data_IF_813036430239
#
_entry.id   IF_813036430239
#
_cell.length_a   1.000
_cell.length_b   1.000
_cell.length_c   1.000
_cell.angle_alpha   90.00
_cell.angle_beta   90.00
_cell.angle_gamma   90.00
#
_symmetry.space_group_name_H-M   'P 1'
#
loop_
_entity.id
_entity.type
_entity.pdbx_description
1 polymer ?
#
# COMPACT_ATOMS: atom_id res chain seq x y z
N UNK A 1 21.52 11.16 -42.20
CA UNK A 1 20.49 11.57 -41.94
C UNK A 1 21.17 12.02 -40.57
N UNK A 2 21.72 12.72 -39.45
CA UNK A 2 21.94 12.23 -38.57
C UNK A 2 20.80 12.55 -37.59
N UNK A 3 21.00 11.43 -36.34
CA UNK A 3 19.37 11.33 -35.49
C UNK A 3 20.22 12.48 -34.34
N UNK A 4 18.98 13.54 -34.25
CA UNK A 4 19.11 14.51 -33.77
C UNK A 4 18.23 14.07 -31.71
N UNK A 5 19.17 14.05 -30.70
CA UNK A 5 18.63 14.29 -29.35
C UNK A 5 18.13 15.24 -28.56
N UNK A 6 17.40 15.43 -28.05
CA UNK A 6 16.98 16.73 -27.56
C UNK A 6 17.39 16.96 -25.85
N UNK A 7 17.77 17.90 -25.62
CA UNK A 7 18.30 18.10 -24.38
C UNK A 7 17.20 18.02 -23.06
N UNK A 8 17.93 16.99 -21.61
CA UNK A 8 16.74 16.72 -20.53
C UNK A 8 16.00 18.36 -20.29
N UNK A 9 16.47 19.37 -20.40
CA UNK A 9 15.77 20.42 -19.60
C UNK A 9 15.07 21.26 -20.78
N UNK A 10 14.95 20.90 -21.65
CA UNK A 10 13.58 21.63 -22.69
C UNK A 10 12.78 20.28 -22.56
N UNK A 11 11.52 20.94 -22.05
CA UNK A 11 10.73 20.00 -21.60
C UNK A 11 9.29 19.40 -22.52
N UNK A 12 10.00 20.97 -23.63
CA UNK A 12 8.98 21.01 -24.82
C UNK A 12 9.43 20.44 -26.35
N UNK A 13 9.83 19.01 -26.77
CA UNK A 13 10.14 18.40 -27.98
C UNK A 13 9.74 17.17 -27.65
N UNK A 14 8.99 16.90 -29.35
CA UNK A 14 8.18 15.80 -29.38
C UNK A 14 9.26 14.68 -29.85
N UNK A 15 8.92 13.36 -28.55
CA UNK A 15 9.74 12.25 -28.83
C UNK A 15 10.03 12.13 -30.51
N UNK A 16 10.72 11.22 -30.07
CA UNK A 16 11.18 10.51 -31.81
C UNK A 16 11.61 11.73 -33.21
N UNK A 17 12.80 11.33 -33.27
CA UNK A 17 13.80 11.92 -35.32
C UNK A 17 13.24 12.47 -35.42
N UNK A 18 13.25 13.80 -35.83
CA UNK A 18 12.63 14.75 -36.22
C UNK A 18 13.91 14.80 -37.31
N UNK A 19 13.08 14.95 -38.83
CA UNK A 19 13.91 15.36 -40.11
C UNK A 19 14.16 17.26 -40.13
N UNK A 20 14.90 17.49 -39.32
CA UNK A 20 15.40 18.77 -38.77
C UNK A 20 15.99 19.18 -40.03
N UNK A 21 15.56 20.36 -40.91
CA UNK A 21 16.22 21.29 -41.50
C UNK A 21 16.88 22.30 -40.31
N UNK A 22 17.90 22.29 -40.86
CA UNK A 22 19.39 22.85 -39.72
C UNK A 22 19.61 24.21 -40.68
N UNK A 23 19.72 25.56 -39.83
CA UNK A 23 19.75 26.69 -40.66
C UNK A 23 21.39 26.63 -40.18
N UNK A 24 22.62 26.13 -40.65
CA UNK A 24 24.08 26.84 -40.91
C UNK A 24 24.29 27.90 -41.09
N UNK A 25 23.65 28.86 -41.58
CA UNK A 25 24.24 30.33 -41.81
C UNK A 25 24.06 31.12 -40.29
N UNK A 26 24.82 32.07 -40.19
CA UNK A 26 25.11 33.31 -39.28
C UNK A 26 25.16 32.10 -37.85
N UNK A 27 26.37 31.35 -37.63
CA UNK A 27 26.47 31.03 -36.00
C UNK A 27 27.65 32.53 -35.62
N UNK A 28 26.52 33.39 -34.42
CA UNK A 28 27.70 33.83 -34.02
C UNK A 28 29.36 33.43 -33.10
N UNK A 29 30.08 33.78 -33.67
CA UNK A 29 31.62 33.34 -33.09
C UNK A 29 31.63 33.14 -31.70
N UNK A 30 30.83 33.40 -30.93
CA UNK A 30 30.30 32.96 -29.67
C UNK A 30 30.01 31.63 -28.99
N UNK A 31 28.85 31.35 -29.96
CA UNK A 31 28.37 30.14 -30.31
C UNK A 31 29.23 28.81 -30.34
N UNK A 32 30.38 28.92 -31.21
CA UNK A 32 31.51 28.25 -31.82
C UNK A 32 32.45 27.70 -30.47
N UNK A 33 32.48 29.27 -29.85
CA UNK A 33 33.83 28.46 -28.80
C UNK A 33 32.72 28.69 -27.32
N UNK A 34 31.54 28.65 -27.28
CA UNK A 34 30.87 27.93 -25.74
C UNK A 34 30.22 26.87 -26.14
N UNK A 35 30.20 26.14 -27.52
CA UNK A 35 30.06 24.99 -27.58
C UNK A 35 31.18 24.32 -27.50
N UNK A 36 32.22 24.65 -27.81
CA UNK A 36 33.69 23.82 -28.12
C UNK A 36 34.18 23.87 -26.41
N UNK A 37 33.96 24.66 -25.62
CA UNK A 37 34.72 24.68 -23.96
C UNK A 37 33.19 23.42 -23.09
N UNK A 38 32.61 23.27 -24.05
CA UNK A 38 31.33 22.38 -23.11
C UNK A 38 31.74 20.46 -24.07
N UNK A 39 32.95 20.84 -25.32
CA UNK A 39 33.34 19.72 -26.03
C UNK A 39 32.55 19.08 -26.77
N UNK A 40 31.63 20.19 -27.29
CA UNK A 40 30.67 19.92 -28.82
C UNK A 40 31.07 21.09 -29.74
N UNK A 41 30.78 20.44 -30.72
CA UNK A 41 30.68 21.47 -32.31
C UNK A 41 29.31 22.02 -32.72
N UNK A 42 29.50 23.43 -32.93
CA UNK A 42 28.33 24.04 -33.14
C UNK A 42 27.58 23.30 -34.56
N UNK A 43 26.21 22.81 -34.71
CA UNK A 43 26.21 22.22 -35.98
C UNK A 43 24.77 22.99 -36.65
N UNK A 44 24.51 24.10 -36.19
CA UNK A 44 23.28 24.79 -36.57
C UNK A 44 22.46 25.29 -35.53
N UNK A 45 20.80 25.75 -36.12
CA UNK A 45 20.06 26.53 -35.42
C UNK A 45 18.83 25.50 -35.78
N UNK A 46 17.65 25.90 -35.25
CA UNK A 46 16.28 25.55 -35.64
C UNK A 46 15.81 26.56 -36.57
N UNK A 47 14.69 26.55 -37.35
CA UNK A 47 14.94 27.54 -38.50
C UNK A 47 13.81 28.24 -37.81
N UNK A 48 12.33 27.50 -37.00
CA UNK A 48 11.68 27.72 -36.60
C UNK A 48 11.84 28.21 -35.16
N UNK A 49 12.64 27.80 -34.25
CA UNK A 49 12.46 28.70 -33.09
C UNK A 49 14.00 28.67 -32.97
N UNK A 50 14.29 30.02 -33.34
CA UNK A 50 16.08 30.72 -33.44
C UNK A 50 16.36 30.75 -31.83
N UNK A 51 15.82 29.70 -30.61
CA UNK A 51 16.37 30.11 -29.28
C UNK A 51 16.54 28.44 -28.92
N UNK A 52 16.75 27.73 -30.15
CA UNK A 52 17.24 25.97 -30.05
C UNK A 52 18.17 25.98 -31.40
N UNK A 53 19.17 25.18 -30.74
CA UNK A 53 20.69 25.55 -31.08
C UNK A 53 20.69 23.73 -31.05
N UNK A 54 21.45 23.22 -32.73
CA UNK A 54 22.30 21.83 -32.66
C UNK A 54 23.24 22.13 -31.71
N UNK A 55 23.84 21.01 -30.98
CA UNK A 55 25.41 20.75 -30.89
C UNK A 55 25.79 18.96 -31.34
N UNK A 56 26.64 18.96 -32.16
CA UNK A 56 27.54 17.67 -32.64
C UNK A 56 28.36 17.17 -31.54
N UNK A 57 28.33 16.22 -30.66
CA UNK A 57 29.35 16.03 -29.64
C UNK A 57 30.44 15.55 -29.93
N UNK A 58 31.49 16.04 -29.68
CA UNK A 58 33.45 15.70 -29.88
C UNK A 58 33.50 14.83 -29.69
N UNK A 59 32.63 13.47 -28.77
CA UNK A 59 32.96 12.06 -27.86
C UNK A 59 32.29 11.05 -29.20
N UNK A 60 30.76 11.53 -29.17
CA UNK A 60 30.57 10.12 -29.82
C UNK A 60 29.99 10.88 -31.09
N UNK A 61 29.92 11.88 -31.87
CA UNK A 61 29.49 12.62 -33.03
C UNK A 61 27.35 12.50 -32.94
N UNK A 62 27.17 12.02 -31.79
CA UNK A 62 25.86 12.56 -31.73
C UNK A 62 25.19 13.72 -31.70
N UNK A 63 24.38 14.01 -32.41
CA UNK A 63 24.05 15.36 -32.32
C UNK A 63 22.40 15.69 -31.60
N UNK A 64 22.46 17.20 -31.05
CA UNK A 64 21.67 16.91 -29.98
C UNK A 64 20.80 18.78 -30.26
N UNK A 65 19.70 18.48 -29.45
CA UNK A 65 19.18 20.23 -29.80
C UNK A 65 19.10 20.55 -28.43
N UNK A 66 19.66 21.52 -28.09
CA UNK A 66 19.74 22.96 -26.51
C UNK A 66 19.01 23.89 -27.28
N UNK A 67 18.50 24.41 -26.14
CA UNK A 67 18.12 25.97 -26.19
C UNK A 67 19.19 26.73 -25.66
N UNK A 68 19.73 27.98 -26.51
CA UNK A 68 20.57 28.50 -25.95
C UNK A 68 20.83 29.42 -24.47
N UNK A 69 19.98 29.89 -23.99
CA UNK A 69 20.33 29.80 -22.33
C UNK A 69 20.84 28.95 -21.43
N UNK A 70 20.14 27.39 -21.73
CA UNK A 70 20.80 26.37 -21.13
C UNK A 70 22.12 26.02 -21.78
N UNK A 71 22.68 26.36 -23.01
CA UNK A 71 24.18 26.72 -23.36
C UNK A 71 24.76 27.70 -22.73
N UNK A 72 23.99 28.52 -22.42
CA UNK A 72 24.87 29.63 -21.69
C UNK A 72 25.40 29.43 -20.01
N UNK A 73 23.96 28.90 -19.47
CA UNK A 73 23.69 29.18 -18.01
C UNK A 73 24.56 27.85 -17.64
N UNK A 74 24.42 26.50 -18.49
CA UNK A 74 24.79 25.38 -17.94
C UNK A 74 25.91 24.50 -18.71
N UNK A 75 26.84 22.86 -18.26
CA UNK A 75 26.93 22.33 -19.38
C UNK A 75 25.88 21.84 -19.53
N UNK A 76 25.67 21.33 -20.85
CA UNK A 76 24.20 20.55 -21.32
C UNK A 76 25.68 19.66 -21.66
N UNK A 77 24.51 17.93 -20.98
CA UNK A 77 24.84 16.54 -21.08
C UNK A 77 24.37 16.08 -22.23
N UNK A 78 25.37 15.41 -23.06
CA UNK A 78 25.32 14.90 -24.50
C UNK A 78 23.81 13.64 -24.12
N UNK A 79 23.14 13.85 -24.90
CA UNK A 79 21.60 12.84 -24.41
C UNK A 79 22.84 11.00 -25.46
N UNK A 80 23.03 10.94 -26.28
CA UNK A 80 23.74 9.99 -26.80
C UNK A 80 24.78 9.08 -25.55
N UNK A 81 25.37 10.20 -25.23
CA UNK A 81 26.78 9.73 -24.28
C UNK A 81 26.22 9.07 -23.20
N UNK A 82 25.08 9.59 -22.71
CA UNK A 82 24.22 9.48 -21.47
C UNK A 82 23.31 8.07 -21.67
N UNK A 83 22.90 7.88 -22.62
CA UNK A 83 22.32 7.02 -23.12
C UNK A 83 22.86 5.18 -23.18
N UNK A 84 24.27 5.25 -23.72
CA UNK A 84 25.16 4.74 -24.00
C UNK A 84 25.44 4.28 -22.57
N UNK A 85 26.07 5.24 -21.53
CA UNK A 85 26.33 5.12 -20.31
C UNK A 85 25.66 4.39 -19.31
N UNK A 86 23.77 4.60 -19.63
CA UNK A 86 22.90 3.72 -19.09
C UNK A 86 23.31 1.88 -19.48
N UNK A 87 23.06 2.09 -20.83
CA UNK A 87 23.14 0.75 -21.06
C UNK A 87 24.36 -0.07 -20.66
N UNK A 88 25.62 0.48 -20.35
CA UNK A 88 26.48 0.02 -20.39
C UNK A 88 26.27 -0.19 -18.69
N UNK A 89 25.98 0.45 -17.85
CA UNK A 89 25.94 0.31 -16.08
C UNK A 89 24.48 -0.29 -16.14
N UNK A 90 23.37 -0.78 -16.68
CA UNK A 90 22.63 -1.60 -17.17
C UNK A 90 23.41 -2.90 -17.56
N UNK A 91 24.14 -3.09 -18.29
CA UNK A 91 25.09 -4.79 -18.49
C UNK A 91 25.94 -4.77 -17.53
N UNK A 92 26.48 -4.22 -17.20
CA UNK A 92 27.79 -4.41 -15.67
C UNK A 92 26.11 -4.78 -14.46
N UNK A 93 25.32 -4.30 -14.65
CA UNK A 93 24.31 -4.55 -13.26
C UNK A 93 23.50 -5.33 -14.14
N UNK A 94 23.88 -6.70 -14.87
CA UNK A 94 23.44 -8.03 -15.40
C UNK A 94 21.63 -7.78 -15.61
N UNK A 95 21.15 -6.23 -16.26
CA UNK A 95 20.03 -6.04 -16.75
C UNK A 95 20.43 -5.24 -18.65
N UNK A 96 19.27 -5.63 -18.99
CA UNK A 96 19.43 -5.26 -20.77
C UNK A 96 18.81 -3.67 -20.56
N UNK A 97 19.16 -2.63 -20.87
CA UNK A 97 18.73 -1.19 -21.04
C UNK A 97 17.65 -1.51 -22.41
N UNK A 98 16.51 -0.66 -21.67
CA UNK A 98 15.28 -1.41 -23.09
C UNK A 98 15.27 0.47 -24.21
N UNK A 99 15.10 1.36 -22.83
CA UNK A 99 14.95 2.58 -23.03
C UNK A 99 14.52 3.88 -22.23
N UNK A 100 14.83 5.17 -22.52
CA UNK A 100 14.64 5.76 -21.13
C UNK A 100 13.16 6.06 -21.06
N UNK A 101 13.15 6.72 -19.43
CA UNK A 101 11.08 6.57 -19.63
C UNK A 101 10.58 7.64 -19.91
N UNK A 102 9.33 7.25 -20.26
CA UNK A 102 8.79 8.41 -21.17
C UNK A 102 8.89 9.88 -20.52
N UNK A 103 8.33 9.81 -19.08
CA UNK A 103 7.72 11.03 -18.37
C UNK A 103 8.92 11.41 -17.13
N UNK A 104 9.72 10.94 -16.94
CA UNK A 104 11.05 11.06 -15.85
C UNK A 104 12.28 10.69 -16.33
N UNK A 105 13.05 11.88 -16.65
CA UNK A 105 14.94 11.83 -17.51
C UNK A 105 15.61 11.11 -16.94
N UNK A 106 15.35 11.35 -15.46
CA UNK A 106 16.29 10.05 -14.59
C UNK A 106 15.99 8.49 -14.07
N UNK A 107 14.84 8.01 -14.81
CA UNK A 107 14.78 6.60 -14.71
C UNK A 107 14.57 6.64 -16.19
N UNK A 108 15.66 4.74 -16.37
CA UNK A 108 15.37 4.37 -17.66
C UNK A 108 14.34 2.88 -17.10
N UNK A 109 13.71 2.25 -18.38
CA UNK A 109 13.18 1.04 -18.36
C UNK A 109 14.21 0.08 -19.05
N UNK A 110 14.07 -1.14 -18.17
CA UNK A 110 14.83 -1.99 -18.32
C UNK A 110 14.36 -3.42 -17.83
N UNK A 111 15.29 -4.30 -18.80
CA UNK A 111 14.52 -5.71 -19.26
C UNK A 111 15.75 -6.56 -17.44
N UNK A 112 14.95 -7.31 -16.43
CA UNK A 112 15.64 -7.90 -15.77
C UNK A 112 16.03 -9.02 -16.29
N UNK A 113 16.94 -10.33 -15.58
CA UNK A 113 17.06 -11.51 -15.41
C UNK A 113 16.30 -12.42 -15.41
N UNK A 114 14.48 -11.86 -14.84
CA UNK A 114 13.57 -12.48 -14.65
C UNK A 114 12.44 -12.52 -15.64
N UNK A 115 13.37 -11.58 -17.05
CA UNK A 115 12.41 -11.35 -17.94
C UNK A 115 11.37 -10.40 -18.00
N UNK A 116 11.11 -9.73 -16.81
CA UNK A 116 10.51 -8.50 -16.59
C UNK A 116 10.62 -7.15 -17.11
N UNK A 117 9.93 -6.03 -17.16
CA UNK A 117 10.61 -5.01 -17.36
C UNK A 117 10.39 -3.96 -15.83
N UNK A 118 11.56 -3.41 -15.79
CA UNK A 118 11.21 -2.67 -14.21
C UNK A 118 11.71 -0.96 -14.91
N UNK A 119 11.74 -0.27 -13.92
CA UNK A 119 11.79 1.21 -13.90
C UNK A 119 12.56 1.91 -12.50
N UNK A 120 13.89 2.03 -13.48
CA UNK A 120 14.63 2.44 -12.46
C UNK A 120 15.48 3.30 -12.79
N UNK A 121 16.11 4.54 -11.39
CA UNK A 121 16.69 5.56 -11.30
C UNK A 121 18.80 4.91 -11.69
N UNK A 122 18.82 5.60 -12.83
CA UNK A 122 20.50 5.45 -13.04
C UNK A 122 21.80 5.09 -11.55
N UNK A 123 20.74 5.96 -10.74
CA UNK A 123 21.99 5.89 -9.86
C UNK A 123 21.92 4.64 -8.82
N UNK A 124 20.31 4.20 -8.96
CA UNK A 124 20.13 2.95 -8.12
C UNK A 124 20.75 1.48 -9.51
N UNK A 125 20.72 1.63 -10.57
CA UNK A 125 21.63 0.52 -11.66
C UNK A 125 22.70 0.66 -11.31
N UNK A 126 23.63 1.88 -11.51
CA UNK A 126 24.91 1.68 -10.53
C UNK A 126 25.17 1.13 -9.07
N UNK A 127 24.50 1.60 -8.27
CA UNK A 127 24.74 0.79 -7.36
C UNK A 127 24.44 -1.25 -7.18
N UNK A 128 23.34 -1.65 -8.23
CA UNK A 128 23.31 -3.01 -8.74
C UNK A 128 24.52 -3.22 -9.36
N UNK A 129 25.14 -2.56 -10.10
CA UNK A 129 26.30 -3.20 -10.84
C UNK A 129 27.62 -3.31 -9.94
N UNK A 130 27.96 -2.50 -9.15
CA UNK A 130 28.74 -2.59 -7.67
C UNK A 130 28.49 -3.50 -7.09
N UNK A 131 27.55 -4.46 -6.77
CA UNK A 131 27.33 -5.42 -5.99
C UNK A 131 26.66 -4.48 -4.49
N UNK A 132 26.21 -3.34 -4.39
CA UNK A 132 26.17 -3.12 -3.15
C UNK A 132 24.32 -3.30 -2.59
N UNK A 133 23.47 -3.24 -3.67
CA UNK A 133 21.95 -3.47 -3.82
C UNK A 133 22.10 -4.25 -4.22
N UNK A 134 21.24 -5.44 -4.38
CA UNK A 134 20.24 -6.64 -5.24
C UNK A 134 19.06 -5.50 -5.92
N UNK A 135 18.45 -6.24 -7.41
CA UNK A 135 17.55 -5.86 -8.12
C UNK A 135 16.39 -6.55 -7.53
N UNK A 136 15.15 -5.36 -6.72
CA UNK A 136 14.17 -6.16 -6.48
C UNK A 136 12.99 -5.97 -7.59
N UNK A 137 12.42 -7.10 -8.12
CA UNK A 137 11.27 -6.56 -9.23
C UNK A 137 10.26 -6.90 -8.63
N UNK A 138 9.06 -5.62 -8.77
CA UNK A 138 8.00 -5.95 -8.91
C UNK A 138 7.42 -7.12 -8.90
N UNK A 139 7.47 -7.49 -10.06
CA UNK A 139 6.17 -8.08 -10.37
C UNK A 139 6.73 -9.82 -10.11
N UNK A 140 7.97 -9.75 -10.12
CA UNK A 140 8.48 -10.96 -9.33
C UNK A 140 8.10 -11.52 -7.76
N UNK A 141 8.09 -9.89 -6.77
CA UNK A 141 7.82 -9.83 -5.68
C UNK A 141 6.41 -9.92 -5.40
N UNK A 142 5.08 -10.06 -6.55
CA UNK A 142 4.10 -10.29 -6.76
C UNK A 142 3.32 -11.64 -6.78
N UNK A 143 4.19 -11.77 -7.94
CA UNK A 143 3.93 -13.55 -8.03
C UNK A 143 4.42 -14.28 -6.75
N UNK A 144 5.66 -13.28 -6.27
CA UNK A 144 5.91 -14.75 -5.15
C UNK A 144 5.06 -14.67 -3.71
N UNK A 145 4.72 -13.61 -3.38
CA UNK A 145 3.38 -12.75 -2.13
C UNK A 145 2.24 -14.61 -2.81
N UNK A 146 1.59 -13.80 -3.80
CA UNK A 146 0.64 -14.69 -4.34
C UNK A 146 0.98 -16.27 -4.81
N UNK A 147 1.84 -16.80 -4.57
CA UNK A 147 1.83 -18.40 -4.21
C UNK A 147 2.44 -18.55 -3.05
N UNK A 148 2.41 -17.44 -2.34
CA UNK A 148 2.55 -17.70 -0.87
C UNK A 148 1.33 -17.86 -0.45
N UNK A 149 0.35 -16.83 -1.25
CA UNK A 149 -0.82 -16.41 -0.16
C UNK A 149 -1.76 -18.01 -0.40
N UNK A 150 -1.75 -18.42 -2.16
CA UNK A 150 -2.04 -19.74 -2.34
C UNK A 150 -1.80 -20.69 -1.64
N UNK A 151 -0.90 -20.89 -0.75
CA UNK A 151 -0.28 -22.18 0.05
C UNK A 151 -0.96 -22.27 1.32
N UNK A 152 -1.71 -20.72 1.42
CA UNK A 152 -2.45 -20.70 3.05
C UNK A 152 -3.91 -20.91 2.35
N UNK A 153 -4.09 -21.10 0.90
CA UNK A 153 -5.48 -21.07 0.89
C UNK A 153 -6.47 -19.11 0.77
N UNK A 154 -5.04 -18.59 0.27
CA UNK A 154 -5.90 -17.08 -0.44
C UNK A 154 -5.11 -16.63 -1.01
N UNK A 155 -5.85 -15.54 -1.91
CA UNK A 155 -6.13 -15.46 -3.34
C UNK A 155 -5.45 -13.70 -3.10
N UNK A 156 -4.49 -13.38 -3.57
CA UNK A 156 -3.67 -11.80 -3.73
C UNK A 156 -4.78 -11.37 -4.17
N UNK A 157 -5.61 -10.30 -4.22
CA UNK A 157 -5.89 -8.96 -5.13
C UNK A 157 -5.49 -7.78 -5.14
N UNK A 158 -4.52 -7.55 -4.14
CA UNK A 158 -3.48 -6.37 -4.72
C UNK A 158 -2.96 -5.47 -3.64
N UNK A 159 -3.09 -4.23 -3.82
CA UNK A 159 -3.37 -3.17 -2.87
C UNK A 159 -4.63 -3.46 -1.75
N UNK A 160 -3.99 -2.74 -0.46
CA UNK A 160 -4.46 -2.71 0.89
C UNK A 160 -6.15 -1.65 0.95
N UNK A 161 -6.76 -2.29 1.66
CA UNK A 161 -7.90 -0.66 1.58
C UNK A 161 -7.33 -0.29 2.78
N UNK A 162 -6.38 0.03 3.74
CA UNK A 162 -5.96 1.20 4.82
C UNK A 162 -4.88 2.04 3.97
N UNK A 163 -4.55 1.74 2.55
CA UNK A 163 -3.26 2.30 1.87
C UNK A 163 -1.93 2.42 2.32
N UNK A 164 -1.74 1.20 3.50
CA UNK A 164 -0.47 0.87 3.85
C UNK A 164 0.33 0.06 3.39
N UNK A 165 1.52 0.06 2.90
CA UNK A 165 2.16 -0.49 2.02
C UNK A 165 2.81 -1.74 2.29
N UNK A 166 2.71 -2.11 4.12
CA UNK A 166 3.14 -3.23 4.78
C UNK A 166 1.66 -4.16 4.50
N UNK A 167 0.94 -3.97 4.13
CA UNK A 167 -0.70 -5.11 3.67
C UNK A 167 -0.79 -5.17 2.79
N UNK A 168 -1.51 -6.08 2.39
CA UNK A 168 -1.91 -6.53 1.33
C UNK A 168 -3.78 -7.05 0.99
N UNK A 169 -4.28 -6.72 0.20
CA UNK A 169 -5.72 -7.15 0.38
C UNK A 169 -5.80 -8.48 0.01
N UNK A 170 -5.96 -9.78 0.56
CA UNK A 170 -6.62 -11.29 0.12
C UNK A 170 -8.01 -11.20 0.05
N UNK A 171 -8.46 -12.06 -0.57
CA UNK A 171 -9.30 -13.11 -0.71
C UNK A 171 -9.61 -14.73 0.02
N UNK A 172 -10.00 -14.87 1.05
CA UNK A 172 -10.18 -16.24 1.36
C UNK A 172 -10.98 -17.06 0.34
N UNK A 173 -9.98 -18.60 0.12
CA UNK A 173 -11.04 -19.17 -0.89
C UNK A 173 -11.96 -20.20 -0.22
N UNK A 174 -11.72 -20.01 1.21
CA UNK A 174 -12.62 -21.02 1.69
C UNK A 174 -14.09 -20.51 1.70
N UNK A 175 -14.02 -19.07 1.86
CA UNK A 175 -15.24 -18.35 2.30
C UNK A 175 -15.98 -16.81 1.45
N UNK A 176 -15.10 -16.76 1.19
CA UNK A 176 -15.05 -15.35 0.09
C UNK A 176 -14.66 -14.58 0.74
N UNK A 177 -14.07 -14.36 2.21
CA UNK A 177 -14.12 -13.13 2.94
C UNK A 177 -12.79 -12.56 2.58
N UNK A 178 -12.95 -11.04 2.51
CA UNK A 178 -11.53 -10.38 1.99
C UNK A 178 -10.78 -9.27 3.38
N UNK A 179 -9.62 -9.45 3.40
CA UNK A 179 -9.04 -8.98 4.63
C UNK A 179 -7.58 -8.55 3.67
N UNK A 180 -7.27 -7.58 4.82
CA UNK A 180 -6.13 -7.01 4.30
C UNK A 180 -5.35 -7.46 5.42
N UNK A 181 -3.90 -8.04 5.28
CA UNK A 181 -3.05 -9.09 5.71
C UNK A 181 -1.69 -8.67 5.57
N UNK A 182 -0.70 -8.12 6.88
CA UNK A 182 0.73 -7.89 6.39
C UNK A 182 1.30 -8.95 5.58
N UNK A 183 2.29 -8.63 4.82
CA UNK A 183 2.68 -9.55 3.79
C UNK A 183 3.88 -10.48 4.92
N UNK A 184 4.59 -10.21 6.09
CA UNK A 184 5.08 -10.86 6.95
C UNK A 184 4.20 -11.76 7.55
N UNK A 185 2.85 -11.52 8.12
CA UNK A 185 1.91 -12.53 8.67
C UNK A 185 1.91 -13.57 7.43
N UNK A 186 0.92 -13.45 6.20
CA UNK A 186 1.20 -14.30 5.13
C UNK A 186 2.29 -15.23 5.27
N UNK A 187 3.60 -14.51 5.06
CA UNK A 187 4.61 -15.43 4.71
C UNK A 187 5.07 -16.23 6.29
N UNK A 188 4.36 -15.94 7.54
CA UNK A 188 4.58 -16.85 8.79
C UNK A 188 3.11 -18.09 9.14
N UNK A 189 2.47 -17.69 8.06
CA UNK A 189 1.03 -18.56 8.63
C UNK A 189 0.52 -17.91 9.65
N UNK A 190 1.00 -17.01 10.48
CA UNK A 190 0.24 -16.08 11.34
C UNK A 190 -0.68 -15.12 11.41
N UNK A 191 -2.04 -15.87 11.22
CA UNK A 191 -2.93 -14.82 10.72
C UNK A 191 -4.53 -15.55 11.01
N UNK A 192 -5.31 -15.46 10.52
CA UNK A 192 -6.36 -16.15 10.55
C UNK A 192 -7.72 -15.30 9.98
N UNK A 193 -8.57 -16.13 9.07
CA UNK A 193 -9.88 -15.61 8.54
C UNK A 193 -10.58 -15.14 9.76
N UNK A 194 -11.23 -13.95 9.19
CA UNK A 194 -12.28 -12.99 10.53
C UNK A 194 -13.45 -13.43 10.14
N UNK A 195 -13.43 -13.86 9.21
CA UNK A 195 -15.12 -14.74 9.02
C UNK A 195 -15.14 -16.13 9.12
N UNK A 196 -13.82 -17.28 9.43
CA UNK A 196 -14.13 -18.45 9.13
C UNK A 196 -12.95 -18.85 9.48
N UNK A 197 -12.14 -18.56 10.55
CA UNK A 197 -11.17 -19.29 10.91
C UNK A 197 -10.93 -20.08 12.34
N UNK A 198 -10.97 -21.16 13.05
CA UNK A 198 -11.42 -21.84 14.03
C UNK A 198 -10.15 -21.69 14.84
N UNK A 199 -8.75 -20.96 14.84
CA UNK A 199 -8.09 -20.87 16.14
C UNK A 199 -8.81 -19.88 17.15
N UNK A 200 -9.39 -20.64 18.36
CA UNK A 200 -9.59 -20.28 19.33
C UNK A 200 -11.72 -20.25 19.47
N UNK A 201 -11.87 -20.41 17.75
CA UNK A 201 -13.47 -20.36 17.51
C UNK A 201 -14.15 -21.50 17.13
N UNK A 202 -13.33 -22.90 17.39
CA UNK A 202 -13.96 -24.24 16.98
C UNK A 202 -14.92 -24.96 18.48
N UNK A 203 -14.53 -24.79 19.33
CA UNK A 203 -14.61 -25.38 20.59
C UNK A 203 -16.47 -24.20 21.15
N UNK A 204 -17.06 -25.20 21.71
CA UNK A 204 -18.51 -24.81 22.28
C UNK A 204 -17.81 -22.79 23.02
N UNK A 205 -19.01 -22.51 22.92
CA UNK A 205 -19.31 -20.93 23.16
C UNK A 205 -20.45 -20.17 23.46
N UNK A 206 -20.55 -19.74 24.44
CA UNK A 206 -21.98 -18.65 25.12
C UNK A 206 -21.51 -17.51 24.27
N UNK A 207 -22.59 -16.82 23.77
CA UNK A 207 -22.62 -15.38 23.78
C UNK A 207 -23.74 -15.10 25.48
N UNK A 208 -22.93 -14.24 25.85
CA UNK A 208 -23.81 -13.85 26.98
C UNK A 208 -24.04 -12.02 27.19
N UNK A 209 -25.32 -12.15 28.58
CA UNK A 209 -25.51 -10.49 28.65
C UNK A 209 -24.51 -10.19 30.51
N UNK A 210 -24.16 -9.73 30.57
CA UNK A 210 -24.04 -8.84 32.19
C UNK A 210 -24.80 -7.84 31.97
N UNK A 211 -24.47 -7.28 33.22
CA UNK A 211 -25.24 -6.51 34.14
C UNK A 211 -24.37 -6.02 35.17
N UNK A 212 -24.32 -5.01 35.12
CA UNK A 212 -23.40 -4.06 36.30
C UNK A 212 -24.14 -3.18 36.89
N UNK A 213 -24.11 -2.52 38.06
CA UNK A 213 -24.68 -1.69 38.94
C UNK A 213 -23.26 -1.00 39.95
N UNK A 214 -22.89 0.03 39.81
CA UNK A 214 -22.15 1.06 40.40
C UNK A 214 -22.38 1.44 42.05
N UNK A 215 -21.54 1.41 42.85
CA UNK A 215 -21.98 2.11 44.32
C UNK A 215 -22.89 2.87 44.14
N UNK A 216 -23.40 3.07 45.08
CA UNK A 216 -24.39 4.40 45.60
C UNK A 216 -25.17 4.92 44.60
N UNK A 217 -25.58 4.33 43.77
CA UNK A 217 -26.58 4.12 42.68
C UNK A 217 -25.81 5.24 41.35
N UNK A 218 -24.65 5.03 41.51
CA UNK A 218 -23.85 6.25 40.59
C UNK A 218 -24.20 5.45 38.93
N UNK A 219 -24.69 4.30 38.59
CA UNK A 219 -25.13 3.92 37.39
C UNK A 219 -25.50 2.55 37.32
N UNK A 220 -26.05 2.36 36.29
CA UNK A 220 -26.26 0.74 36.10
C UNK A 220 -25.86 0.44 34.09
N UNK A 221 -25.51 -0.49 33.88
CA UNK A 221 -25.03 -1.17 32.63
C UNK A 221 -24.83 -2.49 32.03
N UNK A 222 -25.40 -2.30 30.80
CA UNK A 222 -25.04 -4.03 30.30
C UNK A 222 -23.89 -3.73 29.68
N UNK A 223 -23.08 -5.35 29.28
CA UNK A 223 -22.75 -6.01 28.16
C UNK A 223 -22.90 -7.01 27.37
N UNK A 224 -22.89 -6.67 25.89
CA UNK A 224 -23.15 -8.15 25.41
C UNK A 224 -22.14 -8.69 25.02
N UNK A 225 -21.08 -10.30 25.20
CA UNK A 225 -19.72 -10.59 24.57
C UNK A 225 -20.05 -11.74 24.54
N UNK A 226 -19.11 -12.52 24.14
CA UNK A 226 -18.93 -13.90 23.99
C UNK A 226 -17.76 -14.78 24.94
N UNK A 227 -17.90 -15.45 25.21
CA UNK A 227 -16.92 -16.42 26.11
C UNK A 227 -17.25 -17.86 26.00
N UNK A 228 -16.22 -19.14 26.50
CA UNK A 228 -16.55 -20.42 26.73
C UNK A 228 -16.62 -20.77 28.35
N UNK A 229 -16.70 -19.33 28.81
CA UNK A 229 -17.15 -19.40 30.48
C UNK A 229 -17.24 -18.17 31.00
N UNK A 230 -18.47 -17.29 30.56
CA UNK A 230 -19.08 -16.05 30.81
C UNK A 230 -18.51 -15.86 32.13
N UNK A 231 -19.06 -16.66 33.50
CA UNK A 231 -19.13 -16.38 34.30
C UNK A 231 -17.56 -16.24 35.50
N UNK A 232 -16.74 -17.37 34.50
CA UNK A 232 -15.21 -16.92 35.03
C UNK A 232 -14.52 -15.91 34.24
N UNK A 233 -14.91 -14.96 33.91
CA UNK A 233 -14.75 -13.93 32.40
C UNK A 233 -15.24 -12.83 33.28
N UNK A 234 -16.46 -12.55 33.52
CA UNK A 234 -17.16 -11.64 34.40
C UNK A 234 -16.13 -11.54 35.61
N UNK A 235 -15.99 -12.57 36.80
CA UNK A 235 -15.35 -12.62 37.88
C UNK A 235 -13.63 -12.25 37.86
N UNK A 236 -13.07 -12.51 36.83
CA UNK A 236 -11.40 -12.67 36.82
C UNK A 236 -10.82 -11.98 35.47
N UNK A 237 -11.46 -11.70 34.46
CA UNK A 237 -11.22 -10.68 33.49
C UNK A 237 -11.59 -9.29 32.54
N UNK A 238 -13.00 -8.89 33.89
CA UNK A 238 -12.94 -7.53 33.70
C UNK A 238 -12.55 -6.62 34.73
N UNK A 239 -11.63 -7.12 35.43
CA UNK A 239 -11.20 -5.70 36.00
C UNK A 239 -11.52 -5.10 36.84
N UNK A 240 -12.89 -5.26 37.63
CA UNK A 240 -13.71 -4.58 37.85
C UNK A 240 -13.42 -3.53 39.66
N UNK A 241 -13.98 -2.59 39.14
CA UNK A 241 -13.21 -1.47 40.57
C UNK A 241 -14.63 -1.82 41.94
N UNK A 242 -13.67 -1.78 43.07
CA UNK A 242 -14.01 -1.97 44.18
C UNK A 242 -15.72 -1.70 44.19
N UNK A 243 -16.39 -2.71 45.00
CA UNK A 243 -17.66 -2.62 45.01
C UNK A 243 -18.82 -2.38 44.25
N UNK A 244 -18.07 -2.79 42.69
CA UNK A 244 -19.24 -2.66 41.90
C UNK A 244 -19.55 -4.11 41.57
N UNK A 245 -21.47 -4.48 41.73
CA UNK A 245 -22.31 -5.63 41.56
C UNK A 245 -22.34 -5.62 40.16
N UNK A 246 -21.89 -6.94 39.90
CA UNK A 246 -22.25 -7.57 38.05
C UNK A 246 -22.57 -9.21 38.61
N UNK A 247 -23.15 -9.08 37.85
CA UNK A 247 -24.18 -10.84 37.85
C UNK A 247 -23.79 -11.19 35.72
N UNK A 248 -24.11 -12.59 35.67
CA UNK A 248 -24.65 -12.74 34.12
C UNK A 248 -25.98 -12.88 34.19
N UNK A 249 -27.00 -12.14 33.50
CA UNK A 249 -28.03 -11.95 33.23
C UNK A 249 -28.56 -13.19 32.18
N UNK A 250 -27.90 -13.32 31.14
CA UNK A 250 -28.61 -14.52 30.32
C UNK A 250 -27.25 -15.09 29.37
N UNK A 251 -27.52 -16.27 28.86
CA UNK A 251 -26.21 -16.83 28.67
C UNK A 251 -26.86 -18.05 27.26
N UNK A 252 -26.65 -18.19 25.82
CA UNK A 252 -27.32 -18.82 25.07
C UNK A 252 -25.66 -19.78 23.94
N UNK A 253 -25.99 -20.59 24.08
CA UNK A 253 -24.94 -21.92 23.60
C UNK A 253 -24.61 -21.82 22.30
N UNK A 254 -23.39 -21.67 21.96
CA UNK A 254 -23.23 -22.16 20.37
C UNK A 254 -22.56 -23.74 20.20
N UNK A 255 -22.38 -24.62 18.97
CA UNK A 255 -21.28 -25.63 19.18
C UNK A 255 -19.87 -25.07 18.79
N UNK A 256 -20.02 -23.68 18.06
CA UNK A 256 -18.52 -23.26 18.14
C UNK A 256 -18.21 -21.74 18.57
N UNK A 257 -17.56 -21.42 19.00
CA UNK A 257 -17.13 -19.88 19.07
C UNK A 257 -17.17 -18.93 17.59
N UNK A 258 -17.01 -19.65 16.82
CA UNK A 258 -17.36 -18.93 15.32
C UNK A 258 -18.68 -18.29 15.33
N UNK A 259 -19.78 -19.40 15.72
CA UNK A 259 -21.25 -18.95 15.57
C UNK A 259 -21.54 -18.19 16.62
N UNK A 260 -21.07 -18.31 17.39
CA UNK A 260 -21.04 -17.14 18.57
C UNK A 260 -20.65 -15.84 18.58
N UNK A 261 -19.07 -15.69 17.96
CA UNK A 261 -19.01 -14.36 17.13
C UNK A 261 -19.76 -13.68 16.44
N UNK A 262 -20.15 -14.64 15.32
CA UNK A 262 -20.75 -13.77 14.57
C UNK A 262 -22.51 -13.34 14.71
N UNK A 263 -22.53 -14.31 16.02
CA UNK A 263 -23.96 -13.28 16.33
C UNK A 263 -23.83 -12.17 17.79
N UNK A 264 -23.01 -12.22 18.24
CA UNK A 264 -22.61 -11.09 19.04
C UNK A 264 -22.28 -9.87 18.39
N UNK A 265 -21.48 -9.67 16.94
CA UNK A 265 -20.94 -9.12 15.98
C UNK A 265 -22.40 -8.36 15.34
N UNK A 266 -23.22 -9.06 15.14
CA UNK A 266 -24.78 -9.17 14.33
C UNK A 266 -25.69 -8.01 15.73
N UNK A 267 -25.59 -8.03 17.08
CA UNK A 267 -26.09 -7.58 17.89
C UNK A 267 -26.00 -6.77 17.77
N UNK A 268 -24.47 -6.05 18.19
CA UNK A 268 -23.22 -5.31 18.41
C UNK A 268 -23.78 -4.14 17.37
N UNK A 269 -24.09 -4.63 15.95
CA UNK A 269 -23.86 -3.52 15.00
C UNK A 269 -25.33 -3.41 14.64
N UNK A 270 -26.40 -3.74 15.21
CA UNK A 270 -28.14 -3.67 14.98
C UNK A 270 -27.91 -2.39 16.35
N UNK A 271 -27.51 -2.57 17.24
CA UNK A 271 -27.60 -1.76 18.74
C UNK A 271 -26.63 -0.28 18.44
N UNK A 272 -25.44 -0.72 17.26
CA UNK A 272 -25.15 1.01 16.90
C UNK A 272 -26.08 1.53 15.74
N UNK A 273 -26.55 0.86 14.91
CA UNK A 273 -26.89 1.15 13.93
C UNK A 273 -28.35 2.15 13.96
N UNK A 274 -29.29 0.96 15.20
CA UNK A 274 -30.07 2.16 15.54
C UNK A 274 -30.12 2.64 16.47
N UNK A 275 -29.44 2.67 17.81
CA UNK A 275 -29.06 3.34 18.80
C UNK A 275 -28.06 3.62 19.02
N UNK A 276 -27.40 4.22 18.20
CA UNK A 276 -25.74 4.83 19.26
C UNK A 276 -25.82 6.06 20.05
N UNK A 277 -26.59 5.97 20.64
CA UNK A 277 -26.74 6.79 21.96
C UNK A 277 -26.70 6.16 23.45
N UNK A 278 -27.31 4.80 23.38
CA UNK A 278 -26.99 3.81 24.07
C UNK A 278 -25.67 3.01 24.33
N UNK A 279 -24.41 3.80 23.21
CA UNK A 279 -23.24 3.06 23.84
C UNK A 279 -22.49 3.93 24.74
N UNK A 280 -21.86 3.51 25.58
CA UNK A 280 -20.75 4.12 27.11
C UNK A 280 -19.73 4.27 25.95
N UNK A 281 -19.75 5.82 26.65
CA UNK A 281 -18.05 6.45 25.67
C UNK A 281 -16.86 5.23 26.77
N UNK A 282 -15.66 5.57 26.59
CA UNK A 282 -15.05 4.88 26.79
C UNK A 282 -14.42 5.80 28.16
N UNK A 283 -14.35 7.45 28.28
CA UNK A 283 -14.66 8.19 29.15
C UNK A 283 -14.94 7.82 30.36
N UNK A 284 -15.98 7.25 30.24
CA UNK A 284 -16.83 6.76 31.46
C UNK A 284 -16.99 5.11 31.90
N UNK A 285 -15.92 4.30 31.40
CA UNK A 285 -15.67 2.83 31.67
C UNK A 285 -14.27 3.23 32.99
N UNK A 286 -14.18 3.56 33.23
CA UNK A 286 -12.64 3.40 34.58
C UNK A 286 -13.05 2.79 35.63
N UNK A 287 -14.42 2.16 35.84
CA UNK A 287 -14.40 1.24 36.56
C UNK A 287 -14.53 -0.09 36.40
N UNK A 288 -13.97 -0.75 35.34
CA UNK A 288 -14.06 -1.55 34.06
C UNK A 288 -12.92 -1.94 33.34
N UNK A 289 -11.82 -2.98 33.09
CA UNK A 289 -11.13 -2.87 32.25
C UNK A 289 -11.34 -3.08 30.69
N UNK A 290 -12.46 -2.71 30.00
CA UNK A 290 -13.00 -2.89 29.14
C UNK A 290 -13.34 -1.57 28.46
N UNK A 291 -13.20 -1.17 27.04
CA UNK A 291 -13.07 0.50 26.50
C UNK A 291 -14.03 -0.12 25.50
N UNK A 292 -14.86 -0.65 25.13
CA UNK A 292 -16.29 -0.88 24.48
C UNK A 292 -17.16 -1.41 25.09
N UNK A 293 -18.60 -1.56 23.73
CA UNK A 293 -19.36 -2.93 23.85
C UNK A 293 -20.26 -2.70 25.85
N UNK A 294 -20.03 -1.65 26.21
CA UNK A 294 -20.88 -1.64 27.37
C UNK A 294 -22.14 -0.99 27.09
N UNK A 295 -23.08 -0.99 27.34
CA UNK A 295 -24.28 -0.35 27.07
C UNK A 295 -24.99 0.74 28.10
N UNK A 296 -26.29 1.48 28.16
CA UNK A 296 -26.61 2.18 28.87
C UNK A 296 -27.80 1.01 28.97
N UNK A 297 -28.28 0.87 30.38
CA UNK A 297 -29.50 0.34 31.20
C UNK A 297 -30.78 0.41 29.89
N UNK A 298 -31.46 1.17 29.36
CA UNK A 298 -32.22 1.99 28.48
C UNK A 298 -32.06 0.27 27.32
N UNK A 299 -30.91 0.04 26.96
CA UNK A 299 -30.68 -0.75 25.67
C UNK A 299 -31.03 -2.32 26.17
N UNK A 300 -31.39 -2.34 27.39
CA UNK A 300 -31.68 -3.85 28.47
C UNK A 300 -33.00 -4.57 27.31
N UNK A 301 -33.97 -3.78 26.88
CA UNK A 301 -35.16 -4.57 26.62
C UNK A 301 -34.89 -4.68 24.97
N UNK A 302 -34.41 -4.38 24.58
CA UNK A 302 -33.95 -4.06 23.41
C UNK A 302 -33.12 -5.56 22.95
N UNK A 303 -31.84 -5.67 23.97
CA UNK A 303 -30.70 -6.80 23.90
C UNK A 303 -31.21 -7.87 24.22
N UNK A 304 -32.52 -8.31 25.24
CA UNK A 304 -32.81 -9.23 25.49
C UNK A 304 -34.47 -9.93 24.31
N UNK A 305 -34.71 -8.73 23.52
CA UNK A 305 -35.62 -9.09 22.34
C UNK A 305 -34.42 -10.04 21.46
N UNK A 306 -33.48 -9.32 21.22
CA UNK A 306 -32.49 -9.45 19.94
C UNK A 306 -32.08 -11.35 20.76
N UNK A 307 -31.43 -11.43 22.15
CA UNK A 307 -31.57 -12.48 22.41
C UNK A 307 -32.55 -13.59 21.88
N UNK A 308 -33.71 -13.66 22.93
CA UNK A 308 -35.01 -14.21 22.52
C UNK A 308 -35.38 -14.80 20.87
N UNK A 309 -34.97 -13.44 20.35
CA UNK A 309 -34.79 -14.27 18.28
C UNK A 309 -33.39 -15.11 18.02
N UNK A 310 -32.62 -14.81 19.01
CA UNK A 310 -31.32 -15.41 18.43
C UNK A 310 -31.54 -17.00 19.07
N UNK A 311 -32.58 -16.94 20.11
CA UNK A 311 -32.52 -18.31 20.82
C UNK A 311 -33.48 -19.18 19.98
N UNK A 312 -34.74 -18.82 19.52
CA UNK A 312 -35.42 -19.50 18.60
C UNK A 312 -34.95 -19.97 17.13
N UNK A 313 -33.80 -18.85 16.98
CA UNK A 313 -32.85 -19.38 15.40
C UNK A 313 -31.90 -20.61 15.61
N UNK A 314 -31.52 -20.94 17.06
CA UNK A 314 -30.22 -21.63 17.35
C UNK A 314 -31.11 -23.29 18.16
N UNK A 315 -32.53 -23.05 17.97
CA UNK A 315 -33.65 -24.14 19.10
C UNK A 315 -33.97 -24.58 17.41
N UNK A 316 -34.42 -24.22 16.14
CA UNK A 316 -34.88 -24.56 14.97
C UNK A 316 -33.65 -25.52 13.81
#
# INVERSE_FOLDING_TARGET
MPLVHYSRRSRRAPAHVAHILIDHRLAKPSWHCLASQHGYRYFGRDPKIRAQVYLRCLSCDGVMAVHTHVLRTARPECTSCYLRAMAREATAAGLEFLRPCPHDSHRGIYRASCGHEVSRQRVFVQKIGAGKVALRCETCLENRNAAEARKHGWILLGAPSNGDPNYRRYLHHGCSHQQDITVGNMLSGRFACHSCSEGWLSDTSYIYLDYFELPDGAGEFVKVGMSRRPEARLRHQFDLADGVHAEVLEKIRFDTGAKALRAEKQIHKTLRDAHPEWVVSAEELDWIGVTSEIYRIEALPRIRKLFADLRARTEA
#
